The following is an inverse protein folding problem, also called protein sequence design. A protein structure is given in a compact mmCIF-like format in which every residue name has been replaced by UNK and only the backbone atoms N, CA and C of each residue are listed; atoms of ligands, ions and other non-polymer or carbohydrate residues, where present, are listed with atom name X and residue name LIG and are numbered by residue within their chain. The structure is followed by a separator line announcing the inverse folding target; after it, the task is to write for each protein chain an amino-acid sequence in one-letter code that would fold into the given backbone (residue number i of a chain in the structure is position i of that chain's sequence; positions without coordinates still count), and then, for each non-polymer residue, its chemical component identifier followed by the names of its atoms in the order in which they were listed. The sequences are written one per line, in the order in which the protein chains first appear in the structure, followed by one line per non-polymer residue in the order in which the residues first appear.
data_IF_498490883857
#
_entry.id   IF_498490883857
#
_cell.length_a   1.000
_cell.length_b   1.000
_cell.length_c   1.000
_cell.angle_alpha   90.00
_cell.angle_beta   90.00
_cell.angle_gamma   90.00
#
_symmetry.space_group_name_H-M   'P 1'
#
loop_
_entity.id
_entity.type
_entity.pdbx_description
1 polymer ?
#
# COMPACT_ATOMS: atom_id res chain seq x y z
N UNK A 1 51.18 -14.01 -18.30
CA UNK A 1 50.12 -13.60 -17.32
C UNK A 1 48.69 -13.45 -17.71
N UNK A 2 47.72 -13.62 -16.73
CA UNK A 2 46.30 -13.66 -17.10
C UNK A 2 45.72 -15.08 -17.51
N UNK A 3 45.38 -16.09 -16.73
CA UNK A 3 44.02 -15.97 -16.36
C UNK A 3 42.66 -15.90 -17.30
N UNK A 4 41.98 -17.06 -17.77
CA UNK A 4 41.23 -18.40 -16.66
C UNK A 4 39.47 -17.48 -16.98
N UNK A 5 38.95 -18.49 -16.91
CA UNK A 5 37.53 -17.79 -17.36
C UNK A 5 36.81 -19.21 -18.29
N UNK A 6 36.25 -20.08 -17.31
CA UNK A 6 35.20 -21.72 -18.15
C UNK A 6 33.95 -21.08 -18.28
N UNK A 7 33.37 -21.43 -18.82
CA UNK A 7 31.67 -21.21 -19.11
C UNK A 7 31.62 -22.25 -19.75
N UNK A 8 30.89 -23.03 -19.09
CA UNK A 8 30.08 -24.91 -19.38
C UNK A 8 28.55 -24.43 -19.17
N UNK A 9 28.14 -24.56 -20.45
CA UNK A 9 26.60 -24.72 -20.91
C UNK A 9 26.00 -25.40 -20.17
N UNK A 10 24.43 -25.17 -20.32
CA UNK A 10 23.19 -26.04 -20.78
C UNK A 10 23.12 -27.17 -19.72
N UNK A 11 22.43 -27.49 -18.88
CA UNK A 11 21.82 -29.10 -18.08
C UNK A 11 20.04 -28.74 -18.57
N UNK A 12 19.98 -29.60 -19.77
CA UNK A 12 18.64 -29.33 -20.31
C UNK A 12 18.32 -31.42 -19.76
N UNK A 13 17.31 -31.76 -19.18
CA UNK A 13 15.98 -32.75 -19.90
C UNK A 13 15.38 -33.34 -18.57
N UNK A 14 13.86 -33.36 -18.97
CA UNK A 14 12.88 -34.36 -18.71
C UNK A 14 12.23 -34.63 -17.27
N UNK A 15 11.13 -34.22 -17.59
CA UNK A 15 9.86 -34.29 -17.15
C UNK A 15 9.99 -36.06 -16.43
N UNK A 16 9.57 -36.06 -15.22
CA UNK A 16 8.56 -37.04 -14.97
C UNK A 16 7.43 -36.63 -14.06
N UNK A 17 6.13 -37.26 -14.95
CA UNK A 17 5.24 -37.20 -14.37
C UNK A 17 4.84 -37.75 -12.83
N UNK A 18 4.44 -37.35 -11.58
CA UNK A 18 3.67 -38.23 -10.64
C UNK A 18 3.12 -37.69 -10.41
N UNK A 19 1.63 -38.32 -10.49
CA UNK A 19 0.23 -37.90 -10.14
C UNK A 19 0.34 -38.70 -8.80
N UNK A 20 0.75 -37.98 -7.06
CA UNK A 20 0.08 -38.61 -6.28
C UNK A 20 -0.64 -37.60 -5.05
N UNK A 21 -1.61 -37.72 -4.76
CA UNK A 21 -2.25 -37.93 -3.69
C UNK A 21 -2.47 -36.38 -3.23
N UNK A 22 -3.78 -36.06 -2.92
CA UNK A 22 -4.79 -35.06 -1.86
C UNK A 22 -4.46 -36.05 -0.79
N UNK A 23 -3.06 -34.89 -0.26
CA UNK A 23 -3.46 -34.27 1.80
C UNK A 23 -3.96 -33.65 1.63
N UNK A 24 -5.64 -33.83 2.39
CA UNK A 24 -6.21 -33.04 2.92
C UNK A 24 -5.73 -32.74 4.38
N UNK A 25 -4.81 -31.46 4.67
CA UNK A 25 -5.08 -30.64 5.65
C UNK A 25 -6.03 -30.08 6.48
N UNK A 26 -6.90 -30.34 6.68
CA UNK A 26 -8.25 -29.79 7.37
C UNK A 26 -7.48 -29.02 8.47
N UNK A 27 -7.19 -27.75 7.88
CA UNK A 27 -6.53 -26.61 8.26
C UNK A 27 -8.31 -25.70 8.25
N UNK A 28 -8.40 -25.20 9.51
CA UNK A 28 -10.41 -24.57 9.94
C UNK A 28 -10.32 -23.37 9.11
N UNK A 29 -11.51 -23.17 8.10
CA UNK A 29 -10.74 -22.29 7.32
C UNK A 29 -10.81 -20.97 8.23
N UNK A 30 -9.45 -20.39 7.36
CA UNK A 30 -9.12 -18.82 7.90
C UNK A 30 -10.52 -18.19 8.51
N UNK A 31 -10.75 -17.17 9.22
CA UNK A 31 -12.30 -16.25 9.61
C UNK A 31 -12.30 -15.36 8.11
N UNK A 32 -11.30 -15.22 7.36
CA UNK A 32 -11.69 -14.05 6.37
C UNK A 32 -11.89 -14.99 4.79
N UNK A 33 -11.71 -16.39 4.95
CA UNK A 33 -11.96 -17.19 3.53
C UNK A 33 -13.23 -17.72 3.77
N UNK A 34 -14.24 -17.34 2.89
CA UNK A 34 -15.39 -17.98 2.82
C UNK A 34 -14.94 -19.39 1.75
N UNK A 35 -15.45 -20.42 2.31
CA UNK A 35 -15.23 -21.63 1.90
C UNK A 35 -15.56 -22.03 0.15
N UNK A 36 -16.86 -21.38 -0.18
CA UNK A 36 -17.53 -20.98 -1.51
C UNK A 36 -16.80 -20.03 -2.66
N UNK A 37 -15.79 -19.02 -1.79
CA UNK A 37 -15.21 -18.10 -2.85
C UNK A 37 -14.80 -19.00 -3.64
N UNK A 38 -15.22 -18.96 -4.93
CA UNK A 38 -14.59 -19.45 -6.06
C UNK A 38 -13.50 -18.24 -6.97
N UNK A 39 -12.28 -18.11 -6.81
CA UNK A 39 -11.36 -17.10 -7.55
C UNK A 39 -11.42 -16.84 -8.89
N UNK A 40 -12.66 -15.86 -9.24
CA UNK A 40 -11.78 -15.32 -10.54
C UNK A 40 -10.33 -15.57 -11.29
N UNK A 41 -9.87 -17.09 -11.33
CA UNK A 41 -8.39 -17.12 -11.71
C UNK A 41 -8.34 -17.68 -12.82
N UNK A 42 -7.33 -16.83 -13.23
CA UNK A 42 -7.02 -17.60 -14.50
C UNK A 42 -7.92 -19.07 -15.12
N UNK A 43 -8.80 -19.30 -15.58
CA UNK A 43 -10.12 -20.50 -15.92
C UNK A 43 -10.14 -21.24 -15.15
N UNK A 44 -11.80 -20.15 -14.27
CA UNK A 44 -13.11 -20.93 -13.53
C UNK A 44 -13.18 -21.69 -14.85
N UNK A 45 -13.88 -23.35 -14.17
CA UNK A 45 -14.44 -24.40 -14.82
C UNK A 45 -15.77 -23.83 -15.59
N UNK A 46 -16.13 -22.60 -15.51
CA UNK A 46 -17.43 -22.15 -15.98
C UNK A 46 -17.04 -20.99 -17.52
N UNK A 47 -15.86 -20.76 -17.00
CA UNK A 47 -15.19 -19.17 -17.94
C UNK A 47 -14.88 -19.87 -19.07
N UNK A 48 -15.15 -19.72 -20.19
CA UNK A 48 -14.62 -20.00 -21.58
C UNK A 48 -13.81 -19.12 -22.00
N UNK A 49 -12.61 -18.94 -22.27
CA UNK A 49 -12.07 -18.33 -22.86
C UNK A 49 -12.06 -17.05 -23.36
N UNK A 50 -12.16 -15.96 -22.13
CA UNK A 50 -12.41 -14.80 -22.63
C UNK A 50 -11.34 -13.69 -21.80
N UNK A 51 -10.58 -12.99 -22.69
CA UNK A 51 -9.42 -12.02 -21.88
C UNK A 51 -9.58 -11.57 -21.29
N UNK A 52 -9.44 -11.41 -20.05
CA UNK A 52 -9.93 -10.40 -18.44
C UNK A 52 -9.88 -8.97 -19.39
N UNK A 53 -10.64 -8.53 -20.23
CA UNK A 53 -10.70 -7.22 -20.09
C UNK A 53 -10.82 -5.97 -18.88
N UNK A 54 -10.08 -4.96 -18.87
CA UNK A 54 -9.95 -4.39 -17.82
C UNK A 54 -11.21 -3.33 -17.89
N UNK A 55 -12.37 -3.45 -17.29
CA UNK A 55 -13.30 -2.15 -16.78
C UNK A 55 -12.45 -0.97 -16.65
N UNK A 56 -12.92 0.47 -17.32
CA UNK A 56 -12.59 1.26 -16.76
C UNK A 56 -13.74 1.88 -16.05
N UNK A 57 -13.39 2.87 -15.00
CA UNK A 57 -14.09 3.12 -13.93
C UNK A 57 -15.46 3.81 -14.11
N UNK A 58 -15.72 4.17 -15.13
CA UNK A 58 -16.80 4.32 -15.97
C UNK A 58 -18.03 3.08 -15.88
N UNK A 59 -17.45 2.08 -16.04
CA UNK A 59 -17.86 0.84 -16.68
C UNK A 59 -18.23 0.19 -15.12
N UNK A 60 -17.55 0.62 -14.41
CA UNK A 60 -17.55 -0.37 -13.12
C UNK A 60 -18.87 0.00 -12.21
N UNK A 61 -18.53 1.61 -12.56
CA UNK A 61 -20.10 2.66 -11.52
C UNK A 61 -21.36 2.25 -12.25
N UNK A 62 -21.21 1.95 -13.29
CA UNK A 62 -22.52 1.56 -13.99
C UNK A 62 -22.92 0.28 -14.01
N UNK A 63 -21.50 -0.81 -13.99
CA UNK A 63 -22.45 -1.94 -13.26
C UNK A 63 -22.59 -2.62 -11.94
N UNK A 64 -22.11 -1.24 -11.42
CA UNK A 64 -22.08 -1.51 -10.06
C UNK A 64 -23.88 -0.79 -9.51
N UNK A 65 -24.16 0.36 -9.84
CA UNK A 65 -25.46 0.91 -10.32
C UNK A 65 -26.63 0.10 -10.48
N UNK A 66 -26.35 -1.06 -11.36
CA UNK A 66 -26.94 -1.99 -12.16
C UNK A 66 -27.39 -3.46 -10.98
N UNK A 67 -26.69 -3.22 -10.07
CA UNK A 67 -26.98 -4.46 -9.19
C UNK A 67 -27.99 -4.35 -7.83
N UNK A 68 -28.66 -5.03 -7.04
CA UNK A 68 -29.36 -4.95 -6.12
C UNK A 68 -27.94 -5.08 -4.85
N UNK A 69 -27.59 -3.85 -4.63
CA UNK A 69 -26.69 -2.98 -3.66
C UNK A 69 -28.08 -3.63 -2.09
N UNK A 70 -27.13 -4.10 -1.22
CA UNK A 70 -27.79 -4.33 0.20
C UNK A 70 -26.81 -2.90 0.80
N UNK A 71 -27.56 -2.54 1.85
CA UNK A 71 -26.88 -1.55 2.34
C UNK A 71 -25.17 -1.66 3.04
N UNK A 72 -25.24 -2.75 3.49
CA UNK A 72 -23.54 -3.29 4.11
C UNK A 72 -22.71 -3.95 2.84
N UNK A 73 -23.22 -3.92 1.63
CA UNK A 73 -22.22 -4.29 0.26
C UNK A 73 -21.09 -3.13 0.03
N UNK A 74 -20.15 -3.81 -0.26
CA UNK A 74 -18.75 -2.92 -0.92
C UNK A 74 -18.85 -2.70 -1.79
N UNK A 75 -19.05 -1.08 -2.19
CA UNK A 75 -18.88 -0.67 -3.49
C UNK A 75 -17.50 0.01 -3.61
N UNK A 76 -17.06 0.12 -4.95
CA UNK A 76 -16.25 0.63 -5.35
C UNK A 76 -15.77 2.04 -4.46
N UNK A 77 -16.70 2.64 -4.00
CA UNK A 77 -17.16 4.13 -3.51
C UNK A 77 -16.63 3.71 -2.33
N UNK A 78 -16.95 3.14 -1.83
CA UNK A 78 -17.19 2.48 -0.13
C UNK A 78 -15.81 1.92 0.32
N UNK A 79 -15.01 1.49 -0.40
CA UNK A 79 -13.99 0.96 -0.11
C UNK A 79 -12.93 1.94 0.37
N UNK A 80 -12.33 2.03 1.03
CA UNK A 80 -11.67 2.82 1.74
C UNK A 80 -9.98 2.20 2.36
N UNK A 81 -8.89 2.45 1.81
CA UNK A 81 -7.68 1.66 2.69
C UNK A 81 -8.02 1.79 4.66
N UNK A 82 -7.85 0.87 5.19
CA UNK A 82 -7.44 1.05 6.23
C UNK A 82 -6.19 2.17 6.70
N UNK A 83 -5.89 2.72 8.23
CA UNK A 83 -5.27 3.32 8.69
C UNK A 83 -3.79 2.47 8.70
N UNK A 84 -2.69 3.29 8.08
CA UNK A 84 -1.27 3.08 8.51
C UNK A 84 -1.04 2.89 9.59
N UNK A 85 -0.61 0.89 10.31
CA UNK A 85 -0.17 0.81 11.59
C UNK A 85 1.20 1.43 11.79
N UNK A 86 1.73 1.61 10.64
CA UNK A 86 3.67 2.17 10.74
C UNK A 86 3.30 3.29 11.17
N UNK A 87 4.57 3.95 12.26
CA UNK A 87 4.62 4.99 12.53
C UNK A 87 5.16 6.34 11.39
N UNK A 88 4.62 6.81 11.48
CA UNK A 88 5.42 7.81 10.55
C UNK A 88 6.51 8.76 10.75
N UNK A 89 7.21 8.44 9.70
CA UNK A 89 8.69 9.07 9.55
C UNK A 89 8.37 10.88 9.76
N UNK A 90 9.16 11.17 10.94
CA UNK A 90 9.23 12.86 11.37
C UNK A 90 10.56 13.21 10.21
N UNK A 91 10.23 14.46 9.51
CA UNK A 91 11.23 15.42 8.74
C UNK A 91 11.04 16.85 9.16
N UNK A 92 12.38 17.13 9.47
CA UNK A 92 12.56 18.82 9.58
C UNK A 92 11.91 19.71 8.38
N UNK A 93 10.75 20.79 9.32
CA UNK A 93 10.00 21.64 8.31
C UNK A 93 10.87 22.43 7.43
N UNK A 94 12.10 22.68 7.97
CA UNK A 94 13.24 23.76 6.95
C UNK A 94 13.92 22.98 6.29
N UNK A 95 14.55 21.80 6.44
CA UNK A 95 15.61 20.89 5.24
C UNK A 95 14.93 19.85 4.68
N UNK A 96 13.50 18.98 5.27
CA UNK A 96 13.32 17.98 4.89
C UNK A 96 14.06 16.64 5.74
N UNK A 97 15.38 17.07 6.25
CA UNK A 97 16.11 15.93 6.56
C UNK A 97 15.28 15.44 8.09
N UNK A 98 15.78 14.02 8.11
CA UNK A 98 14.78 13.46 9.48
C UNK A 98 15.32 14.43 10.65
N UNK A 99 14.09 14.35 11.30
CA UNK A 99 13.84 14.91 12.62
C UNK A 99 13.59 14.17 13.86
N UNK A 100 14.25 14.19 15.09
CA UNK A 100 14.48 13.57 15.99
C UNK A 100 13.51 14.81 16.84
N UNK A 101 13.69 15.93 17.09
CA UNK A 101 13.19 16.70 18.09
C UNK A 101 11.78 18.07 17.43
N UNK A 102 11.39 18.40 18.03
CA UNK A 102 10.00 19.24 17.98
C UNK A 102 10.41 20.82 18.81
N UNK A 103 10.05 21.64 18.51
CA UNK A 103 9.65 22.33 19.31
C UNK A 103 8.78 22.70 19.86
N UNK A 104 8.52 23.25 21.23
CA UNK A 104 7.51 22.93 21.96
C UNK A 104 6.12 24.40 21.66
N UNK A 105 6.96 25.09 21.36
CA UNK A 105 6.32 26.34 20.92
C UNK A 105 5.75 26.47 19.46
N UNK A 106 6.58 26.73 18.88
CA UNK A 106 6.28 26.64 17.43
C UNK A 106 5.71 25.41 16.87
N UNK A 107 6.06 24.18 17.70
CA UNK A 107 5.67 22.37 16.82
C UNK A 107 6.57 22.63 16.03
N UNK A 108 7.41 23.35 14.99
CA UNK A 108 8.35 22.95 13.97
C UNK A 108 9.11 21.87 14.45
N UNK A 109 9.59 21.01 13.18
CA UNK A 109 10.03 20.02 14.02
C UNK A 109 11.67 19.83 12.72
N UNK A 110 12.63 19.80 13.70
CA UNK A 110 14.13 20.08 13.44
C UNK A 110 15.27 18.93 13.52
N UNK A 111 16.02 18.94 12.51
CA UNK A 111 17.21 18.66 12.60
C UNK A 111 18.80 18.67 13.44
N UNK A 112 18.43 19.93 13.71
CA UNK A 112 20.13 20.83 13.72
C UNK A 112 19.75 21.80 14.87
N UNK A 113 20.96 22.04 15.54
CA UNK A 113 20.71 23.48 16.28
C UNK A 113 20.50 24.26 15.83
N UNK A 114 21.16 24.84 14.47
CA UNK A 114 20.87 25.99 13.95
C UNK A 114 19.41 25.85 13.33
N UNK A 115 18.89 25.27 12.76
CA UNK A 115 17.46 25.17 12.66
C UNK A 115 16.59 25.62 13.86
N UNK A 116 16.72 25.21 15.21
CA UNK A 116 16.09 25.38 16.41
C UNK A 116 16.22 27.59 16.54
N UNK A 117 17.75 27.58 16.28
CA UNK A 117 17.90 29.07 16.22
C UNK A 117 16.82 29.81 15.92
N UNK A 118 16.88 29.31 13.76
CA UNK A 118 16.16 29.67 12.80
C UNK A 118 14.61 30.03 13.19
N UNK A 119 14.21 28.97 13.82
CA UNK A 119 12.68 29.03 14.41
C UNK A 119 12.14 29.48 15.13
N UNK A 120 13.09 29.90 15.76
CA UNK A 120 12.31 31.34 17.13
C UNK A 120 12.90 32.47 16.55
N UNK A 121 13.37 32.36 15.41
CA UNK A 121 13.32 33.93 14.89
C UNK A 121 12.11 33.70 13.42
N UNK A 122 11.65 32.85 13.46
CA UNK A 122 9.87 33.12 13.14
C UNK A 122 9.28 33.23 13.01
N UNK A 123 8.34 34.65 12.29
CA UNK A 123 6.89 34.89 12.41
C UNK A 123 5.91 33.98 12.56
N UNK A 124 4.95 34.42 13.29
CA UNK A 124 4.10 33.32 13.51
C UNK A 124 3.08 32.97 12.38
N UNK A 125 3.11 33.69 11.44
CA UNK A 125 2.32 33.37 10.09
C UNK A 125 2.85 32.41 9.21
N UNK A 126 4.26 32.88 9.13
CA UNK A 126 5.38 31.69 8.52
C UNK A 126 5.27 30.18 9.27
N UNK A 127 5.42 30.65 10.75
CA UNK A 127 5.15 29.20 11.26
C UNK A 127 4.11 28.34 11.00
N UNK A 128 2.38 28.89 10.43
CA UNK A 128 1.72 28.15 10.63
C UNK A 128 1.75 28.09 9.10
N UNK A 129 1.92 28.53 8.47
CA UNK A 129 2.39 28.48 6.83
C UNK A 129 3.09 26.94 6.72
N UNK A 130 4.09 26.98 7.27
CA UNK A 130 4.96 25.31 7.61
C UNK A 130 4.62 24.42 8.05
N UNK A 131 3.51 24.71 9.28
CA UNK A 131 1.99 23.68 10.26
C UNK A 131 1.01 23.02 8.85
N UNK A 132 0.74 24.20 8.05
CA UNK A 132 -0.20 23.85 6.85
C UNK A 132 0.08 22.90 6.25
N UNK A 133 1.91 22.93 5.47
CA UNK A 133 1.82 21.80 4.46
C UNK A 133 2.11 20.37 4.91
N UNK A 134 1.97 20.28 5.92
CA UNK A 134 2.25 19.29 7.00
C UNK A 134 0.98 18.44 7.39
N UNK A 135 0.31 19.24 7.11
CA UNK A 135 -1.54 19.28 7.95
C UNK A 135 -1.57 19.12 8.84
N UNK A 136 -0.46 20.05 10.18
CA UNK A 136 -0.64 19.72 11.79
C UNK A 136 -0.94 21.48 12.21
N UNK A 137 -2.09 21.89 11.09
CA UNK A 137 -2.67 23.52 11.45
C UNK A 137 -3.94 22.78 12.57
N UNK A 138 -3.47 23.04 14.22
CA UNK A 138 -4.47 22.98 15.12
C UNK A 138 -5.54 24.29 14.79
N UNK A 139 -6.52 23.28 14.04
CA UNK A 139 -7.82 24.10 14.21
C UNK A 139 -8.33 24.05 15.90
N UNK A 140 -8.19 25.35 16.56
CA UNK A 140 -8.81 24.97 17.53
C UNK A 140 -10.33 25.40 17.28
N UNK A 141 -11.27 24.04 17.56
CA UNK A 141 -12.28 24.34 17.28
C UNK A 141 -13.42 24.40 18.83
#
# INVERSE_FOLDING_TARGET
QSAGGEAVSENKFLNTDSNTGSVETTAKPLPFKDPNFIHSGIGGAAAGKKNRTWKNLKQILASERALPWQLNDPSYFNIDAPPSFKPAKKYSDISGLPANYTDPQSKLRFSTIEEFAYIRMLPSDVVTGYLALRKATSIVS
#
